data_IF_602894771986
#
_entry.id   IF_602894771986
#
_cell.length_a   1.000
_cell.length_b   1.000
_cell.length_c   1.000
_cell.angle_alpha   90.00
_cell.angle_beta   90.00
_cell.angle_gamma   90.00
#
_symmetry.space_group_name_H-M   'P 1'
#
loop_
_entity.id
_entity.type
_entity.pdbx_description
1 polymer ?
#
# COMPACT_ATOMS: atom_id res chain seq x y z
N UNK A 1 -23.52 8.95 -9.54
CA UNK A 1 -24.82 8.72 -8.11
C UNK A 1 -24.11 7.62 -6.94
N UNK A 2 -23.44 7.79 -6.27
CA UNK A 2 -22.76 6.94 -5.55
C UNK A 2 -23.74 6.33 -4.52
N UNK A 3 -24.74 5.29 -4.94
CA UNK A 3 -25.41 4.31 -4.27
C UNK A 3 -24.41 3.60 -2.40
N UNK A 4 -25.27 3.89 -1.60
CA UNK A 4 -24.68 3.40 -0.32
C UNK A 4 -24.04 1.93 -0.40
N UNK A 5 -23.19 1.55 -0.61
CA UNK A 5 -22.78 -0.04 -0.33
C UNK A 5 -22.45 0.45 1.50
N UNK A 6 -23.34 0.08 1.90
CA UNK A 6 -22.43 -0.33 3.53
C UNK A 6 -21.53 -1.45 3.13
N UNK A 7 -20.29 -1.09 3.11
CA UNK A 7 -19.13 -2.14 2.99
C UNK A 7 -19.06 -2.49 4.38
N UNK A 8 -19.85 -4.07 4.46
CA UNK A 8 -19.28 -4.52 5.20
C UNK A 8 -17.67 -4.85 5.65
N UNK A 9 -17.29 -4.29 6.97
CA UNK A 9 -16.36 -4.50 8.02
C UNK A 9 -14.60 -5.06 7.03
N UNK A 10 -14.39 -4.03 6.03
CA UNK A 10 -13.17 -4.41 4.68
C UNK A 10 -11.87 -5.46 5.85
N UNK A 11 -12.22 -5.18 6.54
CA UNK A 11 -11.31 -5.98 7.37
C UNK A 11 -11.34 -7.54 7.62
N UNK A 12 -12.95 -7.75 7.81
CA UNK A 12 -13.19 -8.83 7.86
C UNK A 12 -13.62 -10.06 6.38
N UNK A 13 -13.41 -9.01 5.41
CA UNK A 13 -13.50 -9.71 4.08
C UNK A 13 -12.06 -10.23 3.69
N UNK A 14 -11.26 -9.30 3.97
CA UNK A 14 -9.73 -9.43 3.99
C UNK A 14 -9.42 -10.79 4.89
N UNK A 15 -9.42 -10.88 5.49
CA UNK A 15 -9.06 -11.34 6.35
C UNK A 15 -10.09 -13.22 6.27
N UNK A 16 -11.53 -13.24 6.26
CA UNK A 16 -12.28 -14.49 5.05
C UNK A 16 -11.94 -14.72 4.03
N UNK A 17 -11.24 -14.00 3.48
CA UNK A 17 -10.10 -14.11 2.10
C UNK A 17 -8.81 -15.21 2.27
N UNK A 18 -8.45 -14.11 3.28
CA UNK A 18 -6.75 -15.36 3.96
C UNK A 18 -7.25 -16.72 4.39
N UNK A 19 -8.17 -16.40 5.04
CA UNK A 19 -8.42 -17.97 5.74
C UNK A 19 -8.90 -18.97 4.51
N UNK A 20 -10.14 -18.49 4.05
CA UNK A 20 -10.54 -19.08 2.91
C UNK A 20 -9.39 -19.73 1.77
N UNK A 21 -8.03 -19.00 1.71
CA UNK A 21 -7.11 -19.41 1.14
C UNK A 21 -6.28 -20.29 1.87
N UNK A 22 -6.09 -20.25 3.06
CA UNK A 22 -5.09 -20.85 3.79
C UNK A 22 -5.76 -22.54 3.97
N UNK A 23 -7.24 -22.30 4.32
CA UNK A 23 -7.93 -23.63 3.89
C UNK A 23 -7.84 -24.54 2.89
N UNK A 24 -7.57 -23.77 1.76
CA UNK A 24 -7.37 -24.35 -0.03
C UNK A 24 -9.12 -24.40 -0.44
N UNK A 25 -9.97 -23.43 0.06
CA UNK A 25 -10.94 -23.46 -0.31
C UNK A 25 -11.81 -22.11 -1.04
N UNK A 26 -11.11 -21.66 -1.64
CA UNK A 26 -10.86 -19.93 -2.61
C UNK A 26 -11.11 -20.67 -3.71
N UNK A 27 -11.12 -21.49 -4.48
CA UNK A 27 -11.44 -21.83 -5.84
C UNK A 27 -12.65 -23.25 -6.01
N UNK A 28 -12.88 -24.03 -4.66
CA UNK A 28 -13.69 -24.49 -4.88
C UNK A 28 -15.19 -24.70 -5.52
N UNK A 29 -15.64 -24.79 -6.46
CA UNK A 29 -16.77 -24.79 -6.95
C UNK A 29 -17.81 -25.79 -5.91
N UNK A 30 -18.11 -24.54 -5.27
CA UNK A 30 -19.87 -25.46 -4.44
C UNK A 30 -20.39 -25.78 -5.13
N UNK A 31 -20.37 -26.87 -5.79
CA UNK A 31 -21.60 -27.48 -6.00
C UNK A 31 -22.56 -27.81 -4.98
N UNK A 32 -23.53 -26.92 -4.44
CA UNK A 32 -24.75 -27.03 -3.59
C UNK A 32 -25.50 -28.35 -4.12
N UNK A 33 -25.80 -29.27 -3.64
CA UNK A 33 -25.96 -30.48 -3.47
C UNK A 33 -27.76 -30.24 -4.37
N UNK A 34 -27.84 -30.19 -5.57
CA UNK A 34 -28.94 -30.07 -6.15
C UNK A 34 -30.37 -30.52 -4.85
N UNK A 35 -31.24 -29.81 -4.82
CA UNK A 35 -32.13 -30.35 -3.71
C UNK A 35 -33.05 -31.50 -4.13
N UNK A 36 -33.48 -32.27 -3.43
CA UNK A 36 -33.70 -34.05 -4.59
C UNK A 36 -34.72 -33.45 -5.33
N UNK A 37 -35.78 -33.90 -6.05
CA UNK A 37 -36.55 -33.13 -6.73
C UNK A 37 -38.11 -33.47 -5.98
N UNK A 38 -38.86 -32.49 -5.91
CA UNK A 38 -39.92 -32.72 -4.49
C UNK A 38 -40.91 -33.90 -5.20
N UNK A 39 -40.79 -35.02 -4.38
CA UNK A 39 -41.51 -36.17 -4.59
C UNK A 39 -43.26 -35.93 -4.32
N UNK A 40 -43.57 -35.97 -6.05
CA UNK A 40 -45.06 -35.93 -6.14
C UNK A 40 -45.39 -36.99 -5.69
N UNK A 41 -46.40 -36.51 -4.44
CA UNK A 41 -47.13 -36.92 -3.87
C UNK A 41 -48.90 -36.50 -4.35
N UNK A 42 -49.13 -37.89 -5.34
CA UNK A 42 -50.06 -37.66 -5.70
C UNK A 42 -51.70 -37.69 -4.84
N UNK A 43 -52.13 -36.26 -4.18
CA UNK A 43 -53.51 -37.01 -3.90
C UNK A 43 -54.30 -36.06 -4.43
N UNK A 44 -55.25 -36.36 -5.34
CA UNK A 44 -56.72 -35.51 -5.75
C UNK A 44 -57.31 -34.44 -4.58
N UNK A 45 -58.04 -33.89 -4.45
CA UNK A 45 -59.34 -33.47 -4.22
C UNK A 45 -58.99 -32.13 -4.56
N UNK A 46 -60.70 -31.61 -5.02
CA UNK A 46 -61.41 -30.61 -5.72
C UNK A 46 -60.96 -29.65 -4.87
N UNK A 47 -61.36 -28.27 -5.30
CA UNK A 47 -61.71 -27.45 -4.73
C UNK A 47 -61.37 -26.02 -5.17
N UNK A 48 -62.02 -24.91 -6.17
CA UNK A 48 -62.57 -23.86 -6.33
C UNK A 48 -61.12 -22.80 -6.06
N UNK A 49 -61.23 -22.50 -7.20
CA UNK A 49 -60.48 -20.97 -7.37
C UNK A 49 -60.46 -19.70 -6.39
N UNK A 50 -58.92 -19.64 -6.00
CA UNK A 50 -58.37 -18.35 -5.67
C UNK A 50 -57.72 -18.14 -6.18
N UNK A 51 -57.04 -16.97 -7.41
CA UNK A 51 -56.24 -16.29 -8.09
C UNK A 51 -55.70 -15.47 -6.87
N UNK A 52 -54.25 -15.90 -6.41
CA UNK A 52 -53.25 -15.28 -5.57
C UNK A 52 -52.46 -14.74 -6.83
N UNK A 53 -51.93 -13.45 -6.87
CA UNK A 53 -51.11 -12.41 -7.42
C UNK A 53 -49.59 -13.06 -7.00
N UNK A 54 -49.13 -13.93 -6.93
CA UNK A 54 -47.64 -14.19 -6.51
C UNK A 54 -47.07 -12.88 -7.14
N UNK A 55 -46.36 -11.93 -6.69
CA UNK A 55 -45.61 -10.43 -7.45
C UNK A 55 -44.40 -11.83 -7.47
N UNK A 56 -44.31 -12.06 -8.63
CA UNK A 56 -42.33 -12.20 -8.89
C UNK A 56 -41.92 -11.46 -8.48
N UNK A 57 -41.08 -11.58 -7.72
CA UNK A 57 -39.83 -10.69 -7.54
C UNK A 57 -38.65 -10.70 -8.34
N UNK A 58 -39.04 -9.77 -9.50
CA UNK A 58 -38.26 -9.35 -10.05
C UNK A 58 -36.46 -9.74 -9.62
N UNK A 59 -36.19 -10.59 -9.26
CA UNK A 59 -34.84 -10.27 -9.33
C UNK A 59 -34.19 -9.23 -10.39
N UNK A 60 -33.91 -8.30 -9.27
CA UNK A 60 -33.03 -6.93 -9.95
C UNK A 60 -31.51 -7.88 -10.07
N UNK A 61 -31.35 -8.80 -11.42
CA UNK A 61 -29.73 -8.63 -11.69
C UNK A 61 -29.45 -7.13 -11.19
N UNK A 62 -29.07 -7.10 -10.56
CA UNK A 62 -27.68 -6.03 -9.83
C UNK A 62 -26.24 -6.61 -10.56
N UNK A 63 -26.63 -6.75 -11.74
CA UNK A 63 -25.25 -6.20 -13.05
C UNK A 63 -25.03 -5.48 -12.80
N UNK A 64 -24.30 -4.57 -11.76
CA UNK A 64 -24.05 -3.14 -11.29
C UNK A 64 -22.70 -3.66 -12.08
N UNK A 65 -22.43 -3.18 -13.16
CA UNK A 65 -20.73 -3.45 -14.05
C UNK A 65 -20.07 -3.12 -13.24
N UNK A 66 -19.50 -4.35 -12.91
CA UNK A 66 -18.17 -4.63 -12.37
C UNK A 66 -17.51 -4.07 -13.63
N UNK A 67 -16.55 -3.07 -13.51
CA UNK A 67 -15.27 -2.76 -14.44
C UNK A 67 -15.34 -3.44 -15.62
N UNK A 68 -16.05 -3.72 -17.08
CA UNK A 68 -15.83 -4.98 -17.68
C UNK A 68 -14.34 -4.58 -18.36
N UNK A 69 -12.96 -4.97 -18.72
CA UNK A 69 -12.07 -4.78 -19.39
C UNK A 69 -13.11 -4.47 -20.91
N UNK A 70 -13.11 -3.34 -21.61
CA UNK A 70 -13.66 -2.93 -22.79
C UNK A 70 -12.27 -3.92 -23.23
N UNK A 71 -12.40 -5.32 -23.87
CA UNK A 71 -11.77 -5.71 -24.71
C UNK A 71 -11.94 -5.57 -26.38
N UNK A 72 -11.08 -4.08 -26.38
CA UNK A 72 -10.42 -3.52 -27.72
C UNK A 72 -9.76 -4.34 -28.48
N UNK A 73 -9.90 -5.93 -27.88
CA UNK A 73 -9.03 -7.06 -28.83
C UNK A 73 -9.87 -7.40 -30.55
N UNK A 74 -8.79 -7.26 -31.50
CA UNK A 74 -9.75 -7.64 -32.54
C UNK A 74 -10.40 -8.83 -32.47
N UNK A 75 -11.03 -9.44 -33.40
CA UNK A 75 -12.17 -10.32 -33.38
C UNK A 75 -11.76 -11.46 -33.22
N UNK A 76 -10.41 -11.89 -34.23
CA UNK A 76 -9.55 -12.90 -34.36
C UNK A 76 -8.49 -13.79 -33.48
N UNK A 77 -8.62 -13.09 -32.10
CA UNK A 77 -7.99 -13.99 -30.92
C UNK A 77 -8.92 -15.00 -30.38
N UNK A 78 -8.90 -16.11 -30.37
CA UNK A 78 -9.37 -17.11 -29.49
C UNK A 78 -9.68 -16.50 -28.17
N UNK A 79 -11.09 -16.54 -27.58
CA UNK A 79 -11.70 -16.00 -26.73
C UNK A 79 -11.46 -16.82 -25.30
N UNK A 80 -10.48 -17.60 -25.50
CA UNK A 80 -10.18 -18.42 -24.33
C UNK A 80 -9.26 -17.73 -23.62
N UNK A 81 -9.69 -17.40 -22.68
CA UNK A 81 -9.53 -16.91 -21.10
C UNK A 81 -8.41 -18.10 -21.03
N UNK A 82 -7.03 -18.29 -20.53
CA UNK A 82 -6.85 -19.32 -19.97
C UNK A 82 -7.15 -19.21 -18.62
N UNK A 83 -7.75 -20.46 -18.91
CA UNK A 83 -8.60 -20.70 -17.19
C UNK A 83 -7.90 -21.65 -16.58
N UNK A 84 -6.75 -20.88 -15.88
CA UNK A 84 -5.80 -22.03 -14.92
C UNK A 84 -6.64 -22.98 -14.44
N UNK A 85 -6.37 -24.00 -13.77
CA UNK A 85 -6.92 -25.06 -13.05
C UNK A 85 -6.54 -24.29 -11.71
N UNK A 86 -7.32 -25.27 -10.39
CA UNK A 86 -6.81 -24.96 -9.20
C UNK A 86 -5.72 -25.06 -8.70
N UNK A 87 -4.79 -25.99 -8.97
CA UNK A 87 -3.67 -25.98 -9.05
C UNK A 87 -2.80 -25.46 -9.06
N UNK A 88 -2.94 -24.67 -10.50
CA UNK A 88 -2.33 -24.09 -11.28
C UNK A 88 -2.20 -22.19 -10.81
N UNK A 89 -3.54 -21.86 -10.14
CA UNK A 89 -3.80 -20.51 -9.05
C UNK A 89 -3.27 -20.91 -7.61
N UNK A 90 -3.30 -22.05 -7.22
CA UNK A 90 -2.81 -22.15 -6.30
C UNK A 90 -0.69 -21.67 -6.37
N UNK A 91 -0.58 -22.56 -7.46
CA UNK A 91 1.24 -22.79 -7.45
C UNK A 91 1.16 -20.99 -7.81
N UNK A 92 1.01 -19.99 -8.49
CA UNK A 92 1.01 -19.17 -8.84
C UNK A 92 0.60 -18.22 -7.88
N UNK A 93 -0.80 -17.97 -7.08
CA UNK A 93 -0.91 -17.12 -6.35
C UNK A 93 0.51 -17.45 -5.18
N UNK A 94 1.15 -18.11 -4.48
CA UNK A 94 1.85 -18.60 -3.75
C UNK A 94 3.43 -18.12 -4.44
N UNK A 95 3.54 -17.23 -5.47
CA UNK A 95 4.54 -16.87 -5.73
C UNK A 95 5.70 -17.85 -6.40
N UNK A 96 6.14 -17.46 -8.24
CA UNK A 96 6.37 -18.17 -8.65
C UNK A 96 8.23 -17.97 -8.45
N UNK A 97 9.32 -18.74 -8.65
CA UNK A 97 10.96 -18.53 -8.96
C UNK A 97 10.78 -17.54 -9.75
N UNK A 98 11.74 -16.25 -9.76
CA UNK A 98 12.10 -15.69 -10.75
C UNK A 98 13.58 -15.68 -10.72
N UNK A 99 14.45 -15.56 -11.79
CA UNK A 99 16.02 -15.28 -12.14
C UNK A 99 16.20 -13.71 -11.75
N UNK A 100 14.97 -13.04 -11.95
CA UNK A 100 15.30 -11.67 -10.94
C UNK A 100 15.73 -10.93 -9.90
N UNK A 101 14.59 -12.59 -8.80
CA UNK A 101 14.95 -12.03 -7.82
C UNK A 101 15.44 -13.84 -6.67
N UNK A 102 16.61 -13.35 -6.84
CA UNK A 102 17.00 -14.79 -6.53
C UNK A 102 18.36 -14.38 -5.33
N UNK A 103 18.91 -15.38 -4.69
CA UNK A 103 20.43 -15.36 -3.51
C UNK A 103 21.13 -14.52 -4.40
N UNK A 104 21.74 -13.41 -3.97
CA UNK A 104 23.05 -12.76 -4.90
C UNK A 104 22.16 -12.10 -6.01
N UNK A 105 20.69 -11.54 -5.98
CA UNK A 105 20.81 -10.07 -6.54
C UNK A 105 20.96 -9.18 -5.86
N UNK A 106 20.87 -8.33 -6.84
CA UNK A 106 22.00 -6.63 -6.46
C UNK A 106 20.78 -5.56 -7.23
N UNK A 107 20.41 -4.71 -6.22
CA UNK A 107 20.15 -3.46 -6.82
C UNK A 107 19.95 -2.21 -6.25
N UNK A 108 20.47 -1.18 -7.26
CA UNK A 108 20.61 0.25 -6.48
C UNK A 108 19.03 1.19 -6.83
N UNK A 109 18.86 1.10 -5.64
CA UNK A 109 17.48 1.73 -5.10
C UNK A 109 17.66 3.30 -4.74
N UNK A 110 16.59 4.22 -4.84
CA UNK A 110 16.74 5.86 -4.09
C UNK A 110 15.80 6.39 -4.36
N UNK A 111 15.71 7.49 -3.67
CA UNK A 111 14.77 8.65 -3.45
C UNK A 111 14.51 9.25 -4.66
N UNK A 112 16.30 9.46 -4.95
CA UNK A 112 16.27 10.35 -6.67
C UNK A 112 17.03 9.29 -7.03
N UNK A 113 17.17 10.09 -8.62
CA UNK A 113 17.82 10.10 -9.71
C UNK A 113 19.76 9.96 -9.12
N UNK A 114 19.88 10.91 -8.08
CA UNK A 114 21.29 11.53 -7.45
C UNK A 114 22.00 10.27 -6.78
N UNK A 115 23.13 10.03 -6.91
CA UNK A 115 23.97 8.94 -6.19
C UNK A 115 23.91 9.16 -5.20
N UNK A 116 24.30 10.42 -4.12
CA UNK A 116 23.52 10.71 -3.07
C UNK A 116 22.50 10.11 -2.41
N UNK A 117 21.20 9.74 -2.94
CA UNK A 117 20.06 9.31 -2.81
C UNK A 117 20.04 8.11 -2.83
N UNK A 118 20.81 7.63 -3.49
CA UNK A 118 20.94 6.31 -3.93
C UNK A 118 22.14 4.83 -2.66
N UNK A 119 21.51 3.61 -2.68
CA UNK A 119 21.77 2.70 -1.62
C UNK A 119 22.06 1.47 -2.77
N UNK A 120 22.50 0.35 -2.34
CA UNK A 120 22.25 -0.69 -3.08
C UNK A 120 21.95 -2.19 -2.13
N UNK A 121 20.69 -2.72 -2.76
CA UNK A 121 19.88 -3.86 -1.86
C UNK A 121 20.88 -4.94 -2.62
N UNK A 122 21.35 -5.55 -1.75
CA UNK A 122 21.97 -7.10 -1.95
C UNK A 122 21.03 -8.01 -0.92
N UNK A 123 20.06 -8.95 -2.00
CA UNK A 123 19.49 -9.93 -1.46
C UNK A 123 20.27 -11.23 -1.09
N UNK A 124 20.49 -11.55 0.37
CA UNK A 124 21.69 -12.74 0.57
C UNK A 124 20.83 -14.09 0.65
N UNK A 125 19.74 -13.98 1.02
CA UNK A 125 19.14 -14.93 1.00
C UNK A 125 17.46 -14.67 0.43
N UNK A 126 17.03 -15.69 -0.62
CA UNK A 126 15.41 -15.45 -1.27
C UNK A 126 15.03 -16.64 -1.14
N UNK A 127 14.20 -17.17 -0.06
CA UNK A 127 13.21 -17.84 -0.39
C UNK A 127 11.88 -17.53 0.07
N UNK A 128 11.28 -18.15 0.71
CA UNK A 128 10.08 -17.27 1.30
C UNK A 128 10.22 -16.13 2.24
N UNK A 129 11.11 -16.38 3.26
CA UNK A 129 11.99 -15.53 3.69
C UNK A 129 12.88 -14.84 3.16
N UNK A 130 13.29 -13.64 3.53
CA UNK A 130 14.11 -12.87 2.34
C UNK A 130 15.00 -12.39 3.53
N UNK A 131 16.49 -12.86 3.21
CA UNK A 131 17.78 -11.49 4.10
C UNK A 131 18.36 -11.10 3.15
N UNK A 132 18.69 -9.73 3.31
CA UNK A 132 20.03 -8.85 2.66
C UNK A 132 20.51 -7.58 3.71
N UNK A 133 21.13 -6.94 2.72
CA UNK A 133 21.97 -6.00 3.29
C UNK A 133 21.45 -4.48 2.22
N UNK A 134 21.32 -3.48 2.59
CA UNK A 134 21.75 -2.27 2.05
C UNK A 134 23.08 -2.06 2.40
N UNK A 135 23.48 -2.07 1.25
CA UNK A 135 25.12 -1.25 0.94
C UNK A 135 25.35 0.31 0.70
N UNK A 136 25.73 0.96 1.48
CA UNK A 136 26.42 2.55 1.02
C UNK A 136 27.67 2.97 0.96
N UNK A 137 27.93 2.16 -0.29
CA UNK A 137 29.49 2.69 -1.30
C UNK A 137 29.83 4.25 -1.43
N UNK A 138 31.17 3.94 -1.24
CA UNK A 138 31.61 5.74 -0.79
C UNK A 138 31.55 6.25 -2.42
N UNK A 139 31.59 7.21 -2.95
CA UNK A 139 32.01 7.88 -4.19
C UNK A 139 33.29 8.24 -4.36
N UNK A 140 33.83 8.36 -5.49
CA UNK A 140 35.25 8.99 -5.45
C UNK A 140 35.86 9.69 -5.20
N UNK A 141 35.08 11.18 -5.11
CA UNK A 141 35.62 12.47 -4.86
C UNK A 141 35.74 12.53 -3.30
N UNK A 142 34.95 12.45 -2.64
CA UNK A 142 34.50 12.40 -0.74
C UNK A 142 33.92 10.98 -0.47
N UNK A 143 34.63 9.70 -0.25
CA UNK A 143 34.02 8.69 0.20
C UNK A 143 33.49 8.92 1.77
N UNK A 144 33.99 9.47 2.66
CA UNK A 144 33.32 9.44 3.95
C UNK A 144 32.15 10.60 4.02
N UNK A 145 32.21 11.58 3.34
CA UNK A 145 31.52 12.80 3.58
C UNK A 145 30.37 12.12 2.27
N UNK A 146 30.41 11.20 1.14
CA UNK A 146 29.15 10.50 0.75
C UNK A 146 28.12 9.88 1.12
N UNK A 147 28.88 8.86 1.82
CA UNK A 147 28.69 7.75 3.22
C UNK A 147 27.93 8.20 4.13
N UNK A 148 28.49 9.25 4.79
CA UNK A 148 27.54 10.29 6.14
C UNK A 148 26.51 10.83 5.54
N UNK A 149 26.32 11.63 4.08
CA UNK A 149 24.88 11.98 3.41
C UNK A 149 24.29 10.92 2.96
N UNK A 150 24.44 9.85 2.41
CA UNK A 150 23.86 8.80 1.75
C UNK A 150 23.05 8.08 3.29
N UNK A 151 23.64 7.84 4.27
CA UNK A 151 23.15 7.22 5.85
C UNK A 151 22.05 8.50 5.93
N UNK A 152 22.31 9.24 6.15
CA UNK A 152 20.95 10.96 6.68
C UNK A 152 20.20 11.01 6.02
N UNK A 153 20.56 10.93 4.61
CA UNK A 153 19.22 10.50 3.61
C UNK A 153 18.33 9.94 3.64
N UNK A 154 18.73 8.54 4.07
CA UNK A 154 18.46 7.23 3.98
C UNK A 154 17.78 7.08 5.17
N UNK A 155 18.24 7.73 6.54
CA UNK A 155 17.66 7.79 7.45
C UNK A 155 16.19 8.71 7.99
N UNK A 156 16.16 9.56 7.10
CA UNK A 156 15.55 10.70 6.56
C UNK A 156 14.30 10.03 5.71
N UNK A 157 14.55 9.37 4.44
CA UNK A 157 13.40 8.35 4.57
C UNK A 157 12.98 7.33 5.05
N UNK A 158 13.67 6.68 5.67
CA UNK A 158 12.80 5.59 6.58
C UNK A 158 12.24 6.27 7.66
N UNK A 159 12.40 7.49 8.98
CA UNK A 159 11.82 7.62 9.18
C UNK A 159 10.62 8.45 9.07
N UNK A 160 10.33 8.63 7.59
CA UNK A 160 9.52 9.09 6.94
C UNK A 160 8.98 10.57 7.06
N UNK A 161 10.54 11.44 7.26
CA UNK A 161 10.79 12.63 7.41
C UNK A 161 10.54 13.04 6.15
N UNK A 162 10.09 14.23 5.35
CA UNK A 162 9.73 15.03 4.39
C UNK A 162 9.68 16.24 4.56
N UNK A 163 10.48 17.36 3.61
CA UNK A 163 10.42 18.75 3.77
C UNK A 163 9.39 19.58 4.06
N UNK A 164 8.19 19.18 3.77
CA UNK A 164 7.14 19.40 3.89
C UNK A 164 6.43 19.08 5.32
N UNK A 165 6.48 17.87 6.13
CA UNK A 165 6.57 17.09 7.21
C UNK A 165 6.90 16.86 7.95
N UNK A 166 7.99 17.26 8.95
CA UNK A 166 8.75 16.97 9.80
C UNK A 166 8.28 16.35 11.46
N UNK A 167 7.50 15.32 10.62
CA UNK A 167 7.07 14.23 11.52
C UNK A 167 8.31 12.87 11.73
N UNK A 168 8.68 13.91 13.52
CA UNK A 168 9.39 12.73 14.09
C UNK A 168 8.80 10.99 14.23
N UNK A 169 9.87 10.02 14.60
CA UNK A 169 9.77 8.60 15.03
C UNK A 169 8.78 8.91 16.07
N UNK A 170 7.64 8.29 16.80
CA UNK A 170 7.12 8.35 17.92
C UNK A 170 7.83 7.57 18.68
N UNK A 171 8.73 6.43 18.80
CA UNK A 171 9.60 6.29 19.57
C UNK A 171 11.17 7.33 19.65
N UNK A 172 10.37 7.63 21.51
CA UNK A 172 11.62 8.86 22.39
C UNK A 172 12.98 8.09 22.33
N UNK A 173 13.19 6.65 21.79
CA UNK A 173 14.26 6.55 22.17
C UNK A 173 15.32 6.63 20.65
N UNK A 174 14.42 6.75 19.44
CA UNK A 174 14.63 6.82 17.85
C UNK A 174 15.21 8.21 17.94
N UNK A 175 14.47 9.30 18.45
CA UNK A 175 14.52 10.55 18.78
C UNK A 175 15.97 11.07 19.01
N UNK A 176 16.09 9.86 20.26
CA UNK A 176 17.21 10.55 21.23
C UNK A 176 18.32 10.11 20.43
N UNK A 177 18.39 9.38 20.37
CA UNK A 177 19.37 8.54 18.46
C UNK A 177 19.59 9.56 17.51
N UNK A 178 18.63 10.04 16.90
CA UNK A 178 18.67 10.81 16.16
C UNK A 178 19.15 12.40 16.21
N UNK A 179 18.99 13.11 16.90
CA UNK A 179 19.25 14.02 18.01
C UNK A 179 20.61 13.91 18.06
N UNK A 180 21.36 13.16 18.30
CA UNK A 180 23.21 12.86 18.74
C UNK A 180 23.62 12.74 17.24
N UNK A 181 22.61 12.34 16.29
CA UNK A 181 23.41 11.88 15.10
C UNK A 181 23.77 13.83 14.19
N UNK A 182 22.30 14.08 14.64
CA UNK A 182 22.28 15.69 14.28
C UNK A 182 23.07 16.49 14.31
N UNK A 183 23.34 16.60 15.99
CA UNK A 183 24.48 17.16 16.80
C UNK A 183 25.75 17.12 16.24
N UNK A 184 26.22 15.50 15.76
CA UNK A 184 27.19 15.08 15.62
C UNK A 184 27.66 15.82 13.66
N UNK A 185 26.80 16.00 12.97
CA UNK A 185 26.72 15.85 12.03
C UNK A 185 26.87 17.70 11.68
N UNK A 186 26.35 18.57 12.36
CA UNK A 186 26.54 19.88 12.22
C UNK A 186 27.92 20.61 13.70
N UNK A 187 28.35 19.80 14.40
CA UNK A 187 29.61 20.15 15.32
C UNK A 187 30.91 20.45 14.70
N UNK A 188 31.39 22.01 14.92
CA UNK A 188 32.74 22.02 14.16
C UNK A 188 33.54 21.96 14.45
N UNK A 189 33.56 21.16 15.91
CA UNK A 189 34.61 20.88 16.32
C UNK A 189 34.70 18.95 16.54
N UNK A 190 33.58 18.57 15.78
CA UNK A 190 33.84 17.27 15.34
C UNK A 190 34.60 16.88 13.73
N UNK A 191 35.74 16.06 14.17
CA UNK A 191 36.65 16.27 13.06
C UNK A 191 36.85 14.95 12.59
N UNK A 192 36.67 14.58 11.13
CA UNK A 192 36.75 13.16 10.80
C UNK A 192 38.03 13.00 10.37
N UNK A 193 38.97 11.56 10.41
CA UNK A 193 39.90 11.18 10.20
C UNK A 193 39.96 10.85 8.43
N UNK A 194 40.77 11.68 7.52
CA UNK A 194 40.47 10.82 6.02
C UNK A 194 41.35 10.00 5.88
N UNK A 195 40.15 8.61 5.77
CA UNK A 195 40.17 7.97 5.16
C UNK A 195 39.56 6.76 4.06
N UNK A 196 39.99 5.91 3.10
CA UNK A 196 39.00 5.15 2.33
C UNK A 196 38.60 3.97 2.92
N UNK A 197 37.05 4.55 2.90
CA UNK A 197 36.18 4.30 3.58
C UNK A 197 35.82 2.60 3.11
N UNK A 198 35.73 1.95 3.74
CA UNK A 198 34.15 0.80 3.54
C UNK A 198 33.31 0.78 3.46
N UNK A 199 32.44 0.35 2.74
CA UNK A 199 30.82 0.68 2.54
C UNK A 199 30.44 0.20 4.01
N UNK A 200 29.19 1.23 4.30
CA UNK A 200 28.34 0.68 5.29
C UNK A 200 27.08 -0.18 5.03
N UNK A 201 27.21 -1.22 5.64
CA UNK A 201 25.78 -2.41 5.16
C UNK A 201 25.31 -2.54 6.67
N UNK A 202 23.64 -2.44 5.75
CA UNK A 202 22.66 -2.44 7.00
C UNK A 202 21.91 -3.41 6.61
N UNK A 203 21.41 -4.80 7.76
CA UNK A 203 21.00 -5.75 7.30
C UNK A 203 19.13 -5.75 7.21
N UNK A 204 18.70 -5.95 6.55
CA UNK A 204 17.20 -6.41 6.41
C UNK A 204 16.19 -7.97 6.38
N UNK A 205 15.22 -7.71 7.03
CA UNK A 205 14.85 -8.99 6.97
C UNK A 205 13.39 -8.62 6.30
N UNK A 206 13.27 -10.21 6.14
CA UNK A 206 12.10 -9.66 5.12
C UNK A 206 11.19 -10.79 4.47
N UNK A 207 10.10 -10.75 3.44
CA UNK A 207 9.56 -11.74 3.20
C UNK A 207 8.54 -11.60 2.03
N UNK A 208 8.59 -12.70 0.95
CA UNK A 208 8.11 -12.94 -0.47
C UNK A 208 6.35 -12.73 -0.08
N UNK A 209 5.41 -11.92 -0.16
CA UNK A 209 4.28 -12.00 -0.09
C UNK A 209 3.21 -12.68 -1.25
N UNK A 210 2.56 -13.67 -0.14
CA UNK A 210 2.10 -14.91 -0.68
C UNK A 210 0.51 -14.59 -0.76
N UNK A 211 -0.34 -13.56 -0.05
CA UNK A 211 -1.37 -13.50 0.05
C UNK A 211 -2.09 -14.49 1.13
N UNK A 212 -1.34 -15.41 1.59
CA UNK A 212 -2.10 -16.50 2.38
C UNK A 212 -1.89 -16.27 3.64
N UNK A 213 -0.47 -16.22 4.23
CA UNK A 213 0.08 -15.86 5.89
C UNK A 213 0.87 -14.43 5.43
N UNK A 214 1.27 -13.89 4.51
CA UNK A 214 1.63 -13.06 4.14
C UNK A 214 1.12 -11.56 3.03
N UNK A 215 0.43 -11.23 3.35
CA UNK A 215 0.04 -9.83 2.18
C UNK A 215 0.93 -8.86 2.46
N UNK A 216 0.35 -7.64 2.10
CA UNK A 216 1.00 -6.11 2.42
C UNK A 216 0.66 -5.59 3.48
N UNK A 217 0.29 -5.80 3.81
CA UNK A 217 -0.51 -5.75 5.61
C UNK A 217 0.12 -5.16 6.80
N UNK A 218 0.91 -4.29 6.94
CA UNK A 218 2.15 -4.12 8.15
C UNK A 218 1.48 -3.52 9.39
N UNK A 219 0.45 -3.47 9.33
CA UNK A 219 -0.25 -2.84 10.50
C UNK A 219 -1.08 -4.15 11.17
N UNK A 220 -0.25 -4.78 11.75
CA UNK A 220 -0.81 -5.92 12.96
C UNK A 220 -1.61 -5.65 13.71
N UNK A 221 -2.50 -6.68 14.39
CA UNK A 221 -3.37 -6.76 15.36
C UNK A 221 -3.02 -7.70 16.22
N UNK A 222 -2.45 -6.97 17.57
CA UNK A 222 -2.22 -8.16 18.48
C UNK A 222 -3.99 -8.49 18.73
N UNK A 223 -4.20 -9.94 18.88
CA UNK A 223 -5.75 -10.46 19.27
C UNK A 223 -5.97 -9.82 20.51
N UNK A 224 -5.44 -9.64 21.14
CA UNK A 224 -5.62 -8.93 22.67
C UNK A 224 -6.06 -7.31 22.72
N UNK A 225 -6.09 -6.84 22.06
CA UNK A 225 -6.85 -5.15 21.52
C UNK A 225 -8.23 -5.26 20.92
N UNK A 226 -9.25 -4.93 21.93
CA UNK A 226 -9.96 -4.91 21.86
C UNK A 226 -10.45 -3.25 20.78
N UNK A 227 -10.37 -3.39 19.60
CA UNK A 227 -10.74 -2.41 18.73
C UNK A 227 -12.38 -2.39 18.18
N UNK A 228 -12.72 -0.83 18.44
CA UNK A 228 -13.98 -1.02 17.48
C UNK A 228 -13.93 -1.23 15.96
N UNK A 229 -14.70 -1.58 15.46
CA UNK A 229 -14.85 -1.95 13.75
C UNK A 229 -14.52 -0.99 12.75
N UNK A 230 -14.95 0.13 13.55
CA UNK A 230 -14.58 1.30 12.70
C UNK A 230 -13.32 1.97 12.96
N UNK A 231 -12.69 1.43 13.73
CA UNK A 231 -11.20 1.72 13.42
C UNK A 231 -10.30 0.79 13.03
N UNK A 232 -10.89 -0.58 13.03
CA UNK A 232 -10.28 -1.66 12.36
C UNK A 232 -10.30 -1.25 10.47
N UNK A 233 -11.47 -1.21 10.40
CA UNK A 233 -12.04 -0.38 9.09
C UNK A 233 -10.98 0.66 8.37
N UNK A 234 -11.06 1.41 9.20
CA UNK A 234 -9.88 2.73 8.72
C UNK A 234 -8.66 1.96 8.61
N UNK A 235 -7.90 1.33 9.43
CA UNK A 235 -6.78 0.47 9.53
C UNK A 235 -6.64 -0.12 8.20
N UNK A 236 -7.21 -0.69 8.21
CA UNK A 236 -6.98 -1.27 6.67
C UNK A 236 -7.24 -0.79 5.44
N UNK A 237 -8.54 0.55 5.51
CA UNK A 237 -8.61 1.64 4.74
C UNK A 237 -7.30 2.09 4.26
N UNK A 238 -6.22 2.60 5.08
CA UNK A 238 -4.94 3.36 4.94
C UNK A 238 -4.28 2.09 4.51
N UNK A 239 -3.91 0.94 4.98
CA UNK A 239 -2.80 -0.12 4.53
C UNK A 239 -3.59 -0.46 2.86
N UNK A 240 -4.74 -0.06 2.41
CA UNK A 240 -5.00 -0.02 0.97
C UNK A 240 -4.62 0.99 0.10
N UNK A 241 -4.71 2.12 0.67
CA UNK A 241 -4.28 3.16 0.33
C UNK A 241 -2.64 3.12 -0.21
N UNK A 242 -2.26 2.72 0.66
CA UNK A 242 -0.50 2.73 0.63
C UNK A 242 -0.41 1.61 -0.36
N UNK A 243 -1.02 0.36 -0.48
CA UNK A 243 -0.57 -0.53 -1.82
C UNK A 243 -1.16 -0.08 -2.92
N UNK A 244 -2.34 0.92 -3.09
CA UNK A 244 -2.33 1.90 -4.87
C UNK A 244 -1.39 2.64 -4.64
N UNK A 245 -0.10 2.84 -3.96
CA UNK A 245 1.24 3.97 -4.90
C UNK A 245 2.09 2.48 -5.08
N UNK A 246 1.73 1.29 -5.14
CA UNK A 246 2.94 0.15 -6.00
C UNK A 246 2.01 0.17 -7.16
N UNK A 247 3.08 0.39 -8.09
CA UNK A 247 2.40 -0.14 -9.48
C UNK A 247 1.95 -0.73 -9.93
N UNK A 248 1.55 -2.23 -9.16
CA UNK A 248 0.22 -3.41 -9.85
C UNK A 248 -0.83 -3.01 -9.79
N UNK A 249 -1.16 -1.63 -8.44
CA UNK A 249 -2.72 -1.01 -7.97
C UNK A 249 -2.49 0.32 -8.66
N UNK A 250 -1.35 0.97 -8.80
CA UNK A 250 -1.88 2.50 -9.51
C UNK A 250 -2.56 2.19 -10.23
N UNK A 251 -2.26 1.10 -11.55
CA UNK A 251 -3.24 0.54 -12.22
C UNK A 251 -5.01 0.90 -12.27
N UNK A 252 -5.04 0.52 -11.13
CA UNK A 252 -6.30 -0.20 -10.36
C UNK A 252 -6.90 1.78 -9.97
N UNK A 253 -6.09 2.26 -9.91
CA UNK A 253 -6.24 3.58 -9.37
C UNK A 253 -6.77 4.50 -10.42
N UNK A 254 -5.82 4.14 -11.51
CA UNK A 254 -6.13 5.37 -12.84
C UNK A 254 -7.48 4.90 -13.70
N UNK A 255 -7.54 3.17 -13.47
CA UNK A 255 -8.73 2.84 -14.08
C UNK A 255 -10.05 3.38 -13.55
N UNK A 256 -9.81 3.32 -12.26
CA UNK A 256 -10.99 3.81 -11.32
C UNK A 256 -11.10 5.18 -11.44
N UNK A 257 -9.86 6.22 -11.23
CA UNK A 257 -9.91 7.49 -12.21
C UNK A 257 -11.05 7.52 -13.50
N UNK A 258 -10.62 6.65 -14.69
CA UNK A 258 -11.09 6.91 -15.63
C UNK A 258 -12.37 6.82 -15.61
N UNK A 259 -12.79 5.92 -15.34
CA UNK A 259 -14.01 5.36 -15.10
C UNK A 259 -14.89 6.22 -13.99
N UNK A 260 -14.54 6.78 -13.45
CA UNK A 260 -15.40 7.73 -12.56
C UNK A 260 -15.49 9.29 -13.25
N UNK A 261 -14.15 9.58 -13.95
CA UNK A 261 -14.25 10.57 -14.92
C UNK A 261 -15.60 10.20 -16.07
N UNK A 262 -15.73 9.51 -16.49
CA UNK A 262 -16.89 9.05 -17.44
C UNK A 262 -17.98 9.06 -16.69
N UNK A 263 -18.39 8.56 -15.41
CA UNK A 263 -19.54 8.43 -14.49
C UNK A 263 -19.49 10.20 -14.78
N UNK A 264 -18.44 11.48 -14.21
CA UNK A 264 -18.25 12.74 -13.95
C UNK A 264 -19.54 13.28 -15.22
N UNK A 265 -18.76 12.74 -16.28
CA UNK A 265 -19.35 13.38 -17.82
C UNK A 265 -20.41 12.45 -18.26
N UNK A 266 -20.87 11.62 -18.16
CA UNK A 266 -22.22 11.50 -18.11
C UNK A 266 -23.11 12.10 -17.49
N UNK A 267 -22.94 12.28 -16.23
CA UNK A 267 -23.59 13.27 -15.19
C UNK A 267 -23.89 14.60 -15.67
N UNK A 268 -22.80 15.10 -16.24
CA UNK A 268 -22.78 16.26 -17.09
C UNK A 268 -23.94 16.63 -18.38
N UNK A 269 -23.69 15.60 -18.82
CA UNK A 269 -24.39 15.48 -20.45
C UNK A 269 -25.95 15.44 -19.93
N UNK A 270 -26.27 14.60 -18.73
CA UNK A 270 -27.90 14.37 -18.10
C UNK A 270 -28.33 15.74 -17.10
N UNK A 271 -27.24 16.76 -16.81
CA UNK A 271 -27.38 18.30 -16.31
C UNK A 271 -27.94 19.42 -17.47
N UNK A 272 -28.04 19.00 -18.52
CA UNK A 272 -27.78 19.53 -19.56
C UNK A 272 -29.29 19.85 -19.99
N UNK A 273 -29.90 18.46 -19.64
CA UNK A 273 -31.27 17.33 -20.16
C UNK A 273 -32.07 18.80 -19.13
N UNK A 274 -33.28 19.12 -19.80
CA UNK A 274 -34.21 19.92 -18.93
C UNK A 274 -35.03 19.35 -18.18
N UNK A 275 -35.24 18.01 -18.30
CA UNK A 275 -36.05 16.68 -17.24
C UNK A 275 -35.84 16.51 -15.66
N UNK A 276 -34.66 16.83 -15.57
CA UNK A 276 -33.90 16.93 -14.20
C UNK A 276 -34.38 17.28 -12.87
N UNK A 277 -34.25 16.90 -11.73
CA UNK A 277 -34.67 17.53 -10.60
C UNK A 277 -33.84 18.63 -10.48
N UNK A 278 -33.79 20.06 -9.64
CA UNK A 278 -33.06 20.87 -9.51
C UNK A 278 -31.73 20.29 -8.50
N UNK A 279 -32.13 19.97 -7.21
CA UNK A 279 -31.33 19.60 -6.33
C UNK A 279 -30.42 18.43 -6.54
N UNK A 280 -30.70 17.29 -7.70
CA UNK A 280 -29.89 16.97 -8.68
C UNK A 280 -28.77 17.27 -9.38
N UNK A 281 -29.66 18.63 -10.26
CA UNK A 281 -28.26 19.12 -10.56
C UNK A 281 -27.52 19.89 -10.11
N UNK A 282 -27.82 20.39 -9.03
CA UNK A 282 -27.04 21.17 -7.85
C UNK A 282 -26.21 20.01 -7.42
N UNK A 283 -26.38 18.88 -7.16
CA UNK A 283 -25.84 17.90 -6.27
C UNK A 283 -24.64 17.63 -7.08
N UNK A 284 -25.08 16.96 -8.68
CA UNK A 284 -23.94 16.58 -9.68
C UNK A 284 -22.86 17.75 -9.76
N UNK A 285 -23.55 19.58 -10.45
CA UNK A 285 -22.54 19.97 -10.68
C UNK A 285 -21.38 20.50 -9.16
N UNK A 286 -22.06 20.20 -7.88
CA UNK A 286 -20.81 20.41 -6.76
C UNK A 286 -19.94 19.15 -7.10
N UNK A 287 -20.40 18.11 -7.26
CA UNK A 287 -19.35 16.76 -7.85
C UNK A 287 -18.72 17.13 -8.44
N UNK A 288 -19.08 17.80 -10.05
CA UNK A 288 -18.04 18.52 -11.05
C UNK A 288 -16.98 18.86 -10.56
N UNK A 289 -17.68 19.92 -9.65
CA UNK A 289 -16.61 21.11 -9.12
C UNK A 289 -15.97 20.60 -7.92
N UNK A 290 -16.00 20.09 -7.05
CA UNK A 290 -15.38 19.14 -6.57
C UNK A 290 -14.28 18.24 -6.95
N UNK A 291 -14.65 17.86 -7.87
CA UNK A 291 -13.64 16.82 -8.61
C UNK A 291 -12.64 17.45 -9.22
N UNK A 292 -13.14 18.32 -10.01
CA UNK A 292 -12.02 19.58 -10.93
C UNK A 292 -10.94 20.06 -9.88
N UNK A 293 -11.79 20.83 -8.66
CA UNK A 293 -11.30 21.06 -7.98
C UNK A 293 -9.90 20.81 -7.23
N UNK A 294 -10.15 19.06 -7.02
CA UNK A 294 -9.16 18.08 -6.29
C UNK A 294 -8.13 17.23 -7.22
N UNK A 295 -8.89 17.76 -8.70
CA UNK A 295 -7.65 16.80 -10.29
C UNK A 295 -6.00 16.58 -9.43
N UNK A 296 -5.23 17.69 -9.20
CA UNK A 296 -4.43 17.63 -8.53
C UNK A 296 -3.98 16.17 -7.36
N UNK A 297 -4.90 16.25 -6.09
CA UNK A 297 -4.77 15.22 -5.47
C UNK A 297 -4.56 13.84 -5.80
N UNK A 298 -6.18 13.46 -6.69
CA UNK A 298 -6.68 11.95 -7.61
C UNK A 298 -5.43 11.58 -8.41
N UNK A 299 -4.41 12.72 -8.97
CA UNK A 299 -4.13 11.80 -9.67
C UNK A 299 -2.50 11.89 -9.99
N UNK A 300 -1.87 12.75 -8.50
CA UNK A 300 -0.46 12.53 -7.91
C UNK A 300 0.43 11.29 -8.14
N UNK A 301 0.00 10.65 -7.81
CA UNK A 301 0.78 9.31 -8.15
C UNK A 301 0.45 8.82 -9.91
N UNK A 302 0.12 9.87 -10.72
CA UNK A 302 0.26 8.87 -11.71
C UNK A 302 1.21 8.96 -12.32
N UNK A 303 1.73 8.09 -13.10
CA UNK A 303 3.18 8.25 -14.36
C UNK A 303 2.84 8.84 -15.08
N UNK A 304 1.81 9.34 -15.90
CA UNK A 304 1.56 9.72 -17.36
C UNK A 304 1.08 11.06 -16.85
N UNK A 305 1.47 11.99 -15.67
CA UNK A 305 0.81 13.59 -15.36
C UNK A 305 2.33 14.37 -14.80
N UNK A 306 3.13 12.93 -14.76
CA UNK A 306 4.35 13.85 -14.34
C UNK A 306 5.45 14.26 -14.92
N UNK A 307 5.10 14.64 -16.52
CA UNK A 307 5.35 14.73 -17.75
C UNK A 307 4.32 15.82 -18.41
N UNK A 308 3.31 16.61 -17.84
CA UNK A 308 2.16 17.43 -18.21
C UNK A 308 2.79 18.58 -17.11
N UNK A 309 2.86 19.65 -17.53
CA UNK A 309 2.79 21.27 -17.57
C UNK A 309 1.22 21.84 -17.64
N UNK A 310 0.58 21.03 -16.86
CA UNK A 310 -0.75 21.51 -16.99
C UNK A 310 -0.71 23.06 -16.12
N UNK A 311 -1.07 24.21 -16.45
CA UNK A 311 -1.39 25.14 -15.79
C UNK A 311 -2.41 25.65 -14.97
N UNK A 312 -3.63 24.34 -14.72
CA UNK A 312 -4.52 24.05 -13.62
C UNK A 312 -3.86 23.44 -12.77
N UNK A 313 -2.84 22.36 -12.86
CA UNK A 313 -1.92 21.43 -11.70
C UNK A 313 -1.45 22.31 -11.25
N UNK A 314 -0.26 23.32 -11.75
CA UNK A 314 0.00 24.24 -10.90
C UNK A 314 -0.50 24.88 -10.01
N UNK A 315 -1.44 25.67 -10.27
CA UNK A 315 -2.51 26.95 -9.94
C UNK A 315 -3.11 26.07 -8.53
N UNK A 316 -3.08 24.48 -8.68
CA UNK A 316 -3.96 24.12 -7.13
C UNK A 316 -2.85 23.59 -6.37
N UNK A 317 -1.33 23.17 -6.72
CA UNK A 317 -0.30 22.91 -6.19
C UNK A 317 -0.19 24.39 -5.27
N UNK A 318 0.31 25.27 -6.10
CA UNK A 318 -0.18 26.80 -5.12
C UNK A 318 -0.95 26.93 -4.06
N UNK A 319 -2.60 26.87 -4.40
CA UNK A 319 -3.48 27.12 -3.64
C UNK A 319 -3.27 26.11 -2.18
N UNK A 320 -2.59 24.77 -2.35
CA UNK A 320 -2.68 24.12 -1.18
C UNK A 320 -1.58 24.71 0.09
N UNK A 321 -0.99 25.28 -0.56
CA UNK A 321 -0.04 26.20 1.10
C UNK A 321 -1.04 26.76 1.44
N UNK A 322 -2.31 27.11 1.34
CA UNK A 322 -2.92 28.36 2.17
C UNK A 322 -4.40 27.90 2.75
N UNK A 323 -4.65 26.60 2.38
CA UNK A 323 -5.85 25.91 3.05
C UNK A 323 -6.21 24.59 3.42
N UNK A 324 -6.46 23.74 4.10
CA UNK A 324 -6.51 22.43 4.10
C UNK A 324 -7.62 22.26 4.69
N UNK A 325 -8.67 23.00 5.50
CA UNK A 325 -9.69 22.23 6.12
C UNK A 325 -10.54 21.64 5.48
N UNK A 326 -11.19 21.93 4.35
CA UNK A 326 -12.75 21.74 3.94
C UNK A 326 -12.54 21.15 2.23
N UNK A 327 -11.41 21.41 1.87
CA UNK A 327 -10.72 20.03 0.78
C UNK A 327 -10.78 18.52 0.93
N UNK A 328 -10.88 17.95 2.37
CA UNK A 328 -10.43 16.71 2.21
C UNK A 328 -11.29 15.95 2.15
N UNK A 329 -12.79 16.67 2.60
CA UNK A 329 -13.79 15.81 2.63
C UNK A 329 -14.17 15.08 1.44
N UNK A 330 -14.11 15.39 -0.16
CA UNK A 330 -14.06 14.83 -1.22
C UNK A 330 -13.49 13.62 -1.36
N UNK A 331 -11.99 14.10 -1.15
CA UNK A 331 -11.05 13.27 -1.26
C UNK A 331 -11.28 11.54 -0.90
N UNK A 332 -11.65 12.30 0.38
CA UNK A 332 -11.68 10.84 1.81
C UNK A 332 -13.15 10.32 1.24
N UNK A 333 -14.04 10.50 0.92
CA UNK A 333 -14.74 10.10 0.43
C UNK A 333 -14.59 9.45 -0.86
N UNK A 334 -14.08 9.78 -1.93
CA UNK A 334 -13.42 9.25 -3.07
C UNK A 334 -12.53 8.19 -3.00
N UNK A 335 -11.52 8.47 -1.74
CA UNK A 335 -10.41 7.32 -1.25
C UNK A 335 -11.18 5.99 -0.53
N UNK A 336 -12.23 6.20 0.24
CA UNK A 336 -13.21 5.53 0.65
C UNK A 336 -14.06 4.68 -0.14
N UNK A 337 -14.93 4.69 -1.39
CA UNK A 337 -14.96 4.25 -2.35
C UNK A 337 -14.24 3.37 -3.21
N UNK A 338 -12.65 4.21 -3.46
CA UNK A 338 -11.92 3.34 -4.23
C UNK A 338 -11.32 1.76 -3.31
N UNK A 339 -11.25 2.42 -2.22
CA UNK A 339 -10.38 1.05 -1.56
C UNK A 339 -11.50 0.47 -1.13
N UNK A 340 -12.61 0.50 -1.10
CA UNK A 340 -13.84 -0.33 -1.19
C UNK A 340 -14.24 -1.68 -2.03
N UNK A 341 -13.85 -0.89 -3.30
CA UNK A 341 -13.89 -1.13 -4.71
C UNK A 341 -12.45 -2.05 -4.80
N UNK A 342 -11.39 -1.41 -4.63
CA UNK A 342 -10.07 -2.73 -4.59
C UNK A 342 -10.13 -3.87 -3.82
N UNK A 343 -10.72 -3.82 -2.03
CA UNK A 343 -11.35 -4.96 -1.60
C UNK A 343 -12.09 -5.78 -2.17
N UNK A 344 -13.29 -4.97 -2.75
CA UNK A 344 -13.98 -6.83 -3.40
C UNK A 344 -13.53 -7.23 -4.74
N UNK A 345 -12.59 -6.20 -5.31
CA UNK A 345 -11.52 -7.49 -6.72
C UNK A 345 -11.03 -8.10 -6.19
N UNK A 346 -10.32 -7.70 -5.04
CA UNK A 346 -9.16 -8.78 -4.48
C UNK A 346 -9.45 -9.82 -3.94
N UNK A 347 -11.09 -9.80 -2.93
CA UNK A 347 -11.13 -10.96 -2.25
C UNK A 347 -12.41 -11.37 -2.93
N UNK A 348 -12.84 -11.69 -4.15
CA UNK A 348 -13.89 -12.01 -4.85
C UNK A 348 -13.25 -12.93 -5.30
N UNK A 349 -13.98 -14.43 -4.96
CA UNK A 349 -13.37 -15.61 -5.25
C UNK A 349 -12.99 -15.78 -6.84
N UNK A 350 -13.81 -15.13 -7.65
CA UNK A 350 -13.65 -15.47 -9.04
C UNK A 350 -12.57 -14.49 -9.93
N UNK A 351 -12.45 -13.69 -9.02
CA UNK A 351 -11.21 -12.62 -9.29
C UNK A 351 -9.88 -12.96 -9.64
N UNK A 352 -9.27 -12.54 -11.28
CA UNK A 352 -7.60 -12.91 -11.35
C UNK A 352 -7.24 -12.01 -11.05
N UNK A 353 -7.80 -10.82 -10.22
CA UNK A 353 -6.75 -9.75 -9.80
C UNK A 353 -5.31 -9.83 -8.89
N UNK A 354 -5.25 -10.48 -8.58
CA UNK A 354 -3.86 -11.22 -7.67
C UNK A 354 -3.20 -12.67 -8.46
N UNK A 355 -3.90 -12.66 -9.35
CA UNK A 355 -3.36 -13.85 -10.49
C UNK A 355 -2.18 -13.06 -11.22
N UNK A 356 -3.04 -11.99 -11.98
CA UNK A 356 -2.56 -11.40 -12.91
C UNK A 356 -1.16 -10.71 -12.33
N UNK A 357 -1.48 -10.17 -10.89
CA UNK A 357 -0.50 -9.37 -9.89
C UNK A 357 0.76 -10.34 -10.05
N UNK A 358 0.57 -11.36 -9.32
CA UNK A 358 1.71 -12.37 -9.11
C UNK A 358 2.21 -12.82 -10.73
N UNK A 359 1.84 -12.73 -11.67
CA UNK A 359 2.21 -12.96 -12.73
C UNK A 359 3.47 -12.01 -13.14
N UNK A 360 3.07 -10.87 -12.76
CA UNK A 360 3.91 -9.96 -13.50
C UNK A 360 4.90 -9.20 -12.89
N UNK A 361 4.45 -9.41 -11.46
CA UNK A 361 5.07 -8.43 -10.07
C UNK A 361 5.51 -9.38 -9.24
N UNK A 362 7.17 -9.53 -8.82
CA UNK A 362 7.14 -9.86 -7.49
C UNK A 362 7.31 -9.08 -6.40
N UNK A 363 6.17 -9.40 -5.45
CA UNK A 363 6.03 -8.34 -3.98
C UNK A 363 6.82 -9.27 -3.36
N UNK A 364 7.34 -8.40 -2.17
CA UNK A 364 8.15 -8.56 -1.10
C UNK A 364 7.77 -6.99 0.00
N UNK A 365 8.14 -7.77 1.05
CA UNK A 365 8.22 -7.12 2.02
C UNK A 365 9.66 -6.71 2.52
N UNK A 366 10.29 -5.88 3.25
CA UNK A 366 11.26 -5.56 3.70
C UNK A 366 10.95 -4.76 5.43
N UNK A 367 11.38 -5.55 6.40
CA UNK A 367 11.80 -4.77 7.33
C UNK A 367 13.35 -4.39 7.86
N UNK A 368 13.11 -3.08 8.14
CA UNK A 368 14.91 -2.49 9.14
C UNK A 368 14.37 -2.16 9.71
N UNK A 369 15.30 -2.91 10.82
CA UNK A 369 15.06 -2.59 12.54
C UNK A 369 16.16 -0.97 12.55
N UNK A 370 15.07 0.44 12.53
CA UNK A 370 15.65 1.52 12.64
C UNK A 370 16.65 1.67 13.84
N UNK A 371 16.19 1.18 15.17
CA UNK A 371 16.85 1.53 16.23
C UNK A 371 18.66 1.10 16.30
N UNK A 372 18.39 -0.38 15.41
CA UNK A 372 19.90 -0.96 14.86
C UNK A 372 20.73 -0.77 13.84
N UNK A 373 19.70 0.14 13.19
CA UNK A 373 20.80 0.97 11.68
C UNK A 373 20.88 2.18 12.37
N UNK A 374 20.26 2.68 13.28
CA UNK A 374 21.00 3.93 13.83
C UNK A 374 22.43 3.64 14.86
N UNK A 375 22.21 2.61 15.27
CA UNK A 375 23.67 2.19 15.66
C UNK A 375 24.41 2.06 15.16
N UNK A 376 24.41 1.08 14.50
CA UNK A 376 25.65 1.02 12.98
C UNK A 376 25.85 2.04 12.59
N UNK A 377 24.94 3.42 12.02
CA UNK A 377 25.52 4.35 11.51
C UNK A 377 26.67 5.40 12.64
N UNK A 378 26.09 5.48 13.88
CA UNK A 378 26.67 5.80 14.90
C UNK A 378 27.70 4.52 15.64
N UNK A 379 28.20 3.73 15.57
CA UNK A 379 29.50 3.17 15.84
C UNK A 379 30.23 3.62 14.11
N UNK A 380 29.50 3.59 13.31
CA UNK A 380 30.81 3.91 12.33
C UNK A 380 31.32 5.43 11.99
N UNK A 381 30.64 6.36 12.54
CA UNK A 381 30.62 7.83 12.58
C UNK A 381 32.03 7.76 14.02
N UNK A 382 31.08 6.88 15.24
CA UNK A 382 32.72 7.31 16.23
C UNK A 382 34.18 6.57 16.01
N UNK A 383 34.02 5.39 15.00
CA UNK A 383 35.28 4.99 14.70
C UNK A 383 36.26 5.92 13.67
N UNK A 384 35.77 6.38 13.32
CA UNK A 384 35.89 7.62 12.02
C UNK A 384 35.80 9.03 12.59
N UNK A 385 35.71 9.66 13.70
CA UNK A 385 36.21 10.54 14.47
C UNK A 385 37.34 10.98 15.21
N UNK A 386 38.25 11.85 15.18
CA UNK A 386 39.17 12.10 16.10
C UNK A 386 38.85 11.61 17.49
N UNK A 387 39.69 11.03 18.30
CA UNK A 387 39.45 10.71 19.65
C UNK A 387 39.88 12.52 20.36
N UNK A 388 39.05 13.31 20.74
CA UNK A 388 38.51 14.19 21.76
C UNK A 388 37.65 14.33 22.79
N UNK A 389 37.86 15.27 23.20
CA UNK A 389 36.60 15.47 24.76
C UNK A 389 35.49 15.67 24.03
N UNK A 390 34.65 16.04 22.70
CA UNK A 390 33.87 16.36 22.76
C UNK A 390 33.25 15.16 21.60
N UNK A 391 33.74 14.30 21.65
CA UNK A 391 33.05 12.77 20.70
C UNK A 391 32.97 12.07 21.83
N UNK A 392 34.17 11.86 22.70
CA UNK A 392 34.08 10.83 24.27
C UNK A 392 32.35 11.44 25.07
N UNK A 393 32.12 12.86 24.90
CA UNK A 393 30.94 13.63 25.95
C UNK A 393 30.09 12.87 24.57
N UNK A 394 29.81 13.17 23.35
CA UNK A 394 28.58 12.35 22.48
C UNK A 394 28.68 10.62 22.62
N UNK A 395 29.57 10.10 22.69
CA UNK A 395 29.67 8.82 23.19
C UNK A 395 29.31 8.04 24.35
N UNK A 396 29.55 9.27 25.71
CA UNK A 396 28.97 8.58 26.82
C UNK A 396 27.41 9.06 26.93
N UNK A 397 26.69 10.27 26.17
CA UNK A 397 25.16 10.33 25.71
C UNK A 397 24.91 9.37 25.02
N UNK A 398 25.57 8.92 24.00
CA UNK A 398 24.91 7.65 23.88
C UNK A 398 24.94 6.92 24.22
N UNK A 399 25.91 5.98 24.95
CA UNK A 399 25.76 4.89 25.94
C UNK A 399 25.23 5.18 26.71
N UNK A 400 24.22 6.36 27.37
CA UNK A 400 23.33 6.36 27.90
C UNK A 400 21.77 5.95 27.66
N UNK A 401 22.04 6.12 26.14
CA UNK A 401 20.22 5.56 25.71
C UNK A 401 20.26 4.45 25.21
N UNK A 402 21.60 3.49 25.12
CA UNK A 402 21.50 2.08 24.95
C UNK A 402 20.89 1.64 26.31
N UNK A 403 21.61 1.99 26.91
CA UNK A 403 21.32 1.88 28.51
C UNK A 403 19.69 1.78 28.55
N UNK A 404 19.02 2.90 28.22
CA UNK A 404 17.58 3.06 28.66
C UNK A 404 17.06 2.49 27.74
N UNK A 405 17.40 2.20 26.77
CA UNK A 405 16.51 0.97 25.62
C UNK A 405 16.81 -0.27 26.32
N UNK A 406 17.69 -0.50 26.39
CA UNK A 406 17.94 -2.31 27.66
C UNK A 406 17.12 -2.28 28.46
N UNK A 407 16.66 -1.42 29.08
CA UNK A 407 16.04 -1.69 30.19
C UNK A 407 14.39 -1.39 30.20
N UNK A 408 14.65 -0.76 28.66
CA UNK A 408 12.83 -0.70 28.58
C UNK A 408 12.55 -2.09 27.67
N UNK A 409 13.26 -2.41 27.16
CA UNK A 409 13.41 -3.93 26.71
C UNK A 409 12.98 -5.21 27.56
N UNK A 410 13.81 -4.99 28.64
CA UNK A 410 13.31 -6.16 29.45
C UNK A 410 12.17 -5.81 30.30
N UNK A 411 11.72 -4.35 30.07
CA UNK A 411 10.22 -4.45 31.01
C UNK A 411 8.87 -5.42 29.62
N UNK A 412 9.17 -5.22 28.50
CA UNK A 412 8.50 -5.27 27.50
C UNK A 412 8.19 -7.23 27.58
N UNK A 413 9.50 -8.06 27.99
CA UNK A 413 9.26 -9.27 28.32
C UNK A 413 9.35 -9.52 29.91
N UNK A 414 7.87 -9.26 30.53
CA UNK A 414 6.91 -10.57 31.18
C UNK A 414 5.80 -10.43 30.85
N UNK A 415 5.33 -11.16 29.78
CA UNK A 415 3.64 -11.84 30.36
C UNK A 415 3.55 -12.52 28.86
#
# INVERSE_FOLDING_TARGET
MITEYRLSNLDQRMDAYLQSRRNRSLWQKTTLPIPPPPTLDKKRSRGIAKRTSKKQKLIHNTDDEVAKYVDDAPSNFPKTRCTYSKTEKEAIMNGLPSSLLESGSSYSVGISADPLYRCDVNFTDVNKIIHGVFSFTPEEKSPLLSVLLKLHNFTKFFCGFNDYAQNLPRSKILVRKLNVLDRISIDNKVHFNNFKTRGVNIPFNGHLVDFRNRDLRFLNYDSNESFSSRFKTNRVRLQLLEWMKLHPFIQFKENYFLSFLREVNDSMGYICEAKMKKSTKSQALNTVKDFISNLHELTKDFSFIKDTNSPLLEEQRKQKQCSRRYKDLFVDEWERYLTGKLCQNITTKESNTLINVQLNFILFVLEVDLSKFLDNFMDFIFQHCDNNDYINNYRKVYRNILSDEAKNQIIIEPY
#
